data_IF_030557875679
#
_entry.id   IF_030557875679
#
_cell.length_a   1.000
_cell.length_b   1.000
_cell.length_c   1.000
_cell.angle_alpha   90.00
_cell.angle_beta   90.00
_cell.angle_gamma   90.00
#
_symmetry.space_group_name_H-M   'P 1'
#
loop_
_entity.id
_entity.type
_entity.pdbx_description
1 polymer ?
#
# COMPACT_ATOMS: atom_id res chain seq x y z
N UNK A 1 -6.53 -2.32 12.42
CA UNK A 1 -6.07 -2.11 11.16
C UNK A 1 -7.27 -2.70 10.48
N UNK A 2 -8.19 -1.97 9.52
CA UNK A 2 -9.05 -2.72 8.55
C UNK A 2 -8.38 -3.12 7.15
N UNK A 3 -8.14 -4.28 7.29
CA UNK A 3 -7.33 -4.49 6.23
C UNK A 3 -8.89 -4.20 4.47
N UNK A 4 -9.87 -5.08 5.01
CA UNK A 4 -11.53 -4.63 4.41
C UNK A 4 -11.29 -3.65 3.46
N UNK A 5 -11.30 -2.23 4.56
CA UNK A 5 -11.27 -0.88 4.24
C UNK A 5 -10.41 -0.42 2.98
N UNK A 6 -8.96 -0.80 2.79
CA UNK A 6 -7.97 -0.84 1.81
C UNK A 6 -8.47 -1.60 0.75
N UNK A 7 -8.76 -2.85 0.67
CA UNK A 7 -8.96 -3.69 -0.30
C UNK A 7 -10.60 -3.11 -1.40
N UNK A 8 -11.13 -2.54 -0.25
CA UNK A 8 -12.15 -1.82 -0.90
C UNK A 8 -11.66 -0.80 -1.49
N UNK A 9 -10.92 0.29 -0.92
CA UNK A 9 -10.52 1.51 -1.65
C UNK A 9 -9.36 0.98 -3.30
N UNK A 10 -9.13 0.37 -3.03
CA UNK A 10 -8.12 0.00 -4.38
C UNK A 10 -9.05 -1.08 -5.31
N UNK A 11 -10.01 -1.73 -4.80
CA UNK A 11 -11.39 -2.01 -5.73
C UNK A 11 -11.49 -1.10 -6.54
N UNK A 12 -12.53 -0.09 -5.86
CA UNK A 12 -12.72 0.86 -6.40
C UNK A 12 -11.50 2.08 -7.32
N UNK A 13 -10.31 1.76 -6.73
CA UNK A 13 -9.99 2.75 -7.76
C UNK A 13 -9.15 1.91 -8.97
N UNK A 14 -9.29 0.31 -8.85
CA UNK A 14 -9.18 -0.06 -10.06
C UNK A 14 -10.47 -0.88 -10.94
N UNK A 15 -11.45 -0.13 -10.50
CA UNK A 15 -13.21 -0.23 -10.87
C UNK A 15 -13.77 -2.01 -10.82
N UNK A 16 -12.97 -2.35 -10.12
CA UNK A 16 -13.06 -3.71 -9.84
C UNK A 16 -14.88 -3.98 -8.79
N UNK A 17 -15.62 -4.40 -9.80
CA UNK A 17 -16.82 -5.12 -8.95
C UNK A 17 -17.33 -5.99 -7.99
N UNK A 18 -16.61 -6.96 -8.84
CA UNK A 18 -16.84 -8.42 -8.55
C UNK A 18 -15.70 -8.98 -7.39
N UNK A 19 -16.21 -9.90 -6.70
CA UNK A 19 -15.45 -10.60 -5.68
C UNK A 19 -14.36 -11.72 -5.87
N UNK A 20 -13.90 -11.85 -7.15
CA UNK A 20 -13.28 -13.43 -7.84
C UNK A 20 -11.91 -13.32 -6.99
N UNK A 21 -11.26 -11.59 -7.43
CA UNK A 21 -10.25 -11.27 -6.90
C UNK A 21 -9.48 -10.92 -5.45
N UNK A 22 -10.77 -10.86 -4.71
CA UNK A 22 -10.47 -10.35 -3.39
C UNK A 22 -9.93 -11.09 -1.97
N UNK A 23 -9.68 -12.09 -2.74
CA UNK A 23 -8.85 -13.09 -1.93
C UNK A 23 -7.42 -12.79 -2.31
N UNK A 24 -6.58 -12.84 -3.86
CA UNK A 24 -5.86 -11.93 -4.31
C UNK A 24 -5.27 -10.74 -4.12
N UNK A 25 -6.31 -10.01 -4.14
CA UNK A 25 -6.04 -8.14 -3.78
C UNK A 25 -6.03 -7.89 -2.33
N UNK A 26 -6.23 -9.15 -1.24
CA UNK A 26 -6.03 -8.53 0.05
C UNK A 26 -4.81 -9.80 0.42
N UNK A 27 -4.25 -10.94 -0.07
CA UNK A 27 -2.97 -10.71 0.04
C UNK A 27 -1.76 -9.76 -0.51
N UNK A 28 -1.91 -9.02 -1.44
CA UNK A 28 -0.95 -7.83 -2.23
C UNK A 28 -1.11 -6.68 -0.92
N UNK A 29 -2.38 -6.26 -0.49
CA UNK A 29 -2.43 -5.27 0.60
C UNK A 29 -1.46 -5.81 1.73
N UNK A 30 -2.02 -7.28 2.20
CA UNK A 30 -1.06 -7.49 3.20
C UNK A 30 0.55 -7.75 3.49
N UNK A 31 0.52 -7.90 1.93
CA UNK A 31 1.97 -7.39 1.52
C UNK A 31 2.82 -6.25 1.49
N UNK A 32 2.16 -5.64 1.26
CA UNK A 32 2.42 -4.27 1.64
C UNK A 32 2.40 -3.73 2.69
N UNK A 33 1.41 -3.83 3.62
CA UNK A 33 1.70 -3.59 4.78
C UNK A 33 2.52 -4.25 5.90
N UNK A 34 3.08 -5.10 5.44
CA UNK A 34 3.90 -6.07 6.17
C UNK A 34 5.57 -5.65 5.63
N UNK A 35 5.87 -5.24 3.97
CA UNK A 35 6.89 -4.84 4.05
C UNK A 35 7.06 -3.70 4.38
N UNK A 36 6.36 -2.50 4.69
CA UNK A 36 5.98 -1.15 5.12
C UNK A 36 6.34 -1.12 6.79
N UNK A 37 5.60 -2.04 7.28
CA UNK A 37 6.31 -2.35 9.33
C UNK A 37 7.32 -3.44 8.85
N UNK A 38 7.33 -4.29 8.53
CA UNK A 38 8.93 -5.09 8.94
C UNK A 38 10.34 -4.46 8.58
N UNK A 39 9.81 -4.42 7.10
CA UNK A 39 11.43 -4.13 6.18
C UNK A 39 11.87 -2.66 6.09
N UNK A 40 10.63 -1.82 6.47
CA UNK A 40 10.76 -0.40 5.98
C UNK A 40 11.10 0.44 7.80
N UNK A 41 10.40 -0.73 8.90
CA UNK A 41 10.50 0.20 10.16
C UNK A 41 9.19 0.77 10.36
N UNK A 42 8.07 1.15 9.57
CA UNK A 42 6.91 2.52 9.24
C UNK A 42 5.97 1.72 10.62
N UNK A 43 5.66 2.79 11.13
CA UNK A 43 4.87 3.13 11.85
C UNK A 43 2.94 3.74 11.22
N UNK A 44 2.95 2.25 10.65
CA UNK A 44 1.44 2.64 9.46
C UNK A 44 0.07 3.49 10.63
N UNK A 45 -0.28 4.09 10.12
CA UNK A 45 -1.41 4.47 11.23
C UNK A 45 -2.60 4.65 10.10
N UNK A 46 -3.61 4.52 10.05
CA UNK A 46 -4.29 3.94 9.11
C UNK A 46 -5.75 5.06 9.17
N UNK A 47 -5.87 5.41 10.27
CA UNK A 47 -6.96 6.55 10.35
C UNK A 47 -6.29 7.89 9.92
N UNK A 48 -4.85 8.01 9.53
CA UNK A 48 -4.01 8.89 8.69
C UNK A 48 -4.27 8.62 7.64
N UNK A 49 -5.05 9.42 6.57
CA UNK A 49 -5.55 9.62 5.46
C UNK A 49 -4.07 9.30 4.19
N UNK A 50 -3.15 10.17 4.85
CA UNK A 50 -1.94 9.88 3.98
C UNK A 50 -1.42 8.55 3.59
N UNK A 51 -1.22 7.97 4.99
CA UNK A 51 -1.08 6.38 5.03
C UNK A 51 -1.62 5.91 3.99
N UNK A 52 -2.84 5.78 4.33
CA UNK A 52 -4.08 4.66 3.86
C UNK A 52 -4.30 5.29 2.57
N UNK A 53 -3.80 6.22 1.87
CA UNK A 53 -3.69 6.80 0.56
C UNK A 53 -2.41 6.10 0.04
N UNK A 54 -1.43 6.27 0.34
CA UNK A 54 -0.09 5.64 0.42
C UNK A 54 -0.17 4.03 0.05
N UNK A 55 -0.68 3.26 0.91
CA UNK A 55 -0.93 2.05 0.76
C UNK A 55 -1.92 1.44 -0.04
N UNK A 56 -2.90 2.28 -0.43
CA UNK A 56 -4.10 2.29 -1.90
C UNK A 56 -3.10 1.90 -2.76
N UNK A 57 -2.08 3.15 -2.89
CA UNK A 57 -2.03 3.43 -4.09
C UNK A 57 -0.69 2.59 -4.41
N UNK A 58 0.02 2.03 -3.07
CA UNK A 58 1.22 0.95 -3.75
C UNK A 58 0.72 -0.39 -4.07
N UNK A 59 -0.69 -0.83 -3.22
CA UNK A 59 -1.10 -2.01 -3.32
C UNK A 59 -1.34 -2.12 -4.73
N UNK A 60 -2.22 -0.95 -5.06
CA UNK A 60 -2.60 -0.92 -6.86
C UNK A 60 -1.35 -0.98 -7.53
N UNK A 61 -0.89 -0.36 -7.67
CA UNK A 61 0.59 -0.55 -8.75
C UNK A 61 1.40 -2.17 -8.18
N UNK A 62 1.17 -2.77 -7.20
CA UNK A 62 1.80 -4.17 -7.01
C UNK A 62 0.46 -4.91 -7.70
N UNK A 63 -0.41 -4.67 -7.60
CA UNK A 63 -1.45 -5.50 -8.71
C UNK A 63 -1.12 -5.42 -9.91
N UNK A 64 -0.96 -3.81 -10.42
CA UNK A 64 -0.90 -3.62 -11.79
C UNK A 64 0.49 -3.92 -12.56
N UNK A 65 1.55 -4.29 -11.93
CA UNK A 65 2.36 -4.36 -12.34
C UNK A 65 3.24 -5.80 -12.09
N UNK A 66 2.49 -6.71 -11.94
CA UNK A 66 2.68 -8.01 -11.59
C UNK A 66 3.59 -8.56 -12.58
N UNK A 67 2.93 -8.56 -13.80
CA UNK A 67 3.58 -9.62 -14.80
C UNK A 67 4.61 -8.08 -15.69
N UNK A 68 4.81 -7.14 -15.60
CA UNK A 68 5.67 -5.96 -15.88
C UNK A 68 7.08 -5.86 -14.84
N UNK A 69 8.09 -6.24 -15.20
CA UNK A 69 9.51 -5.82 -14.13
C UNK A 69 9.91 -4.50 -14.22
N UNK A 70 8.77 -3.70 -14.62
CA UNK A 70 8.81 -2.10 -14.05
C UNK A 70 8.78 -1.78 -12.77
N UNK A 71 10.02 -1.47 -12.69
CA UNK A 71 10.57 -0.55 -10.93
C UNK A 71 9.51 0.44 -10.60
N UNK A 72 9.38 0.62 -9.22
CA UNK A 72 7.89 1.77 -8.98
C UNK A 72 8.37 2.94 -9.26
N UNK A 73 7.40 3.79 -9.89
CA UNK A 73 7.35 4.67 -10.37
C UNK A 73 8.20 5.57 -9.64
N UNK A 74 8.61 6.96 -10.20
CA UNK A 74 9.25 7.94 -9.66
C UNK A 74 8.31 8.94 -8.54
N UNK A 75 6.95 8.98 -8.65
CA UNK A 75 5.74 9.29 -7.79
C UNK A 75 5.90 8.53 -6.35
N UNK A 76 6.04 7.23 -6.52
CA UNK A 76 5.28 6.56 -5.21
C UNK A 76 6.97 6.31 -4.70
N UNK A 77 8.32 5.87 -5.56
CA UNK A 77 9.28 6.35 -4.71
C UNK A 77 9.53 7.49 -3.64
N UNK A 78 9.57 8.78 -4.59
CA UNK A 78 9.26 10.33 -3.41
C UNK A 78 8.27 10.31 -2.46
N UNK A 79 7.30 9.67 -2.58
CA UNK A 79 6.11 9.45 -1.40
C UNK A 79 6.63 8.38 -0.44
N UNK A 80 6.95 7.45 -0.91
CA UNK A 80 7.86 6.25 0.42
C UNK A 80 9.00 7.27 1.06
N UNK A 81 9.50 7.91 0.32
CA UNK A 81 10.58 8.67 0.91
C UNK A 81 10.28 9.36 2.20
N UNK A 82 9.25 10.66 1.57
CA UNK A 82 8.79 11.33 2.56
C UNK A 82 8.12 10.93 3.64
N UNK A 83 7.27 9.21 3.14
CA UNK A 83 6.81 8.69 4.76
C UNK A 83 8.07 8.61 5.82
N UNK A 84 9.05 7.54 5.09
CA UNK A 84 10.44 7.78 5.68
C UNK A 84 11.32 8.11 6.53
N UNK A 85 10.78 9.65 6.08
CA UNK A 85 11.88 11.06 6.96
C UNK A 85 10.16 11.28 7.77
N UNK A 86 9.38 11.80 7.35
CA UNK A 86 7.80 11.76 8.63
C UNK A 86 7.69 10.79 9.58
N UNK A 87 8.23 9.46 9.43
CA UNK A 87 7.90 8.38 10.47
C UNK A 87 8.81 7.71 10.97
N UNK A 88 9.98 7.54 9.95
CA UNK A 88 11.09 7.03 10.44
C UNK A 88 12.13 7.63 11.39
N UNK A 89 11.69 8.53 11.77
CA UNK A 89 12.22 9.58 13.22
C UNK A 89 11.79 9.04 14.31
N UNK A 90 10.70 7.51 14.27
CA UNK A 90 10.18 7.35 15.94
C UNK A 90 10.88 6.20 16.06
N UNK A 91 11.68 6.22 16.72
CA UNK A 91 12.26 4.95 17.22
C UNK A 91 13.36 6.07 18.13
N UNK A 92 13.31 6.02 19.56
CA UNK A 92 14.16 6.11 20.62
C UNK A 92 15.34 4.93 20.93
#
# INVERSE_FOLDING_TARGET
MDVNTVVSLVKEGLGIRTSVRDGFITAIVEGVIKELEDEKGLALDMANSYHLLFVCDYATWRYQSRDSGKHMPRHLQFRLHNLMIHLGGAKP
#
